data_IF_599907174180
#
_entry.id   IF_599907174180
#
_cell.length_a   1.000
_cell.length_b   1.000
_cell.length_c   1.000
_cell.angle_alpha   90.00
_cell.angle_beta   90.00
_cell.angle_gamma   90.00
#
_symmetry.space_group_name_H-M   'P 1'
#
loop_
_entity.id
_entity.type
_entity.pdbx_description
1 polymer ?
#
# COMPACT_ATOMS: atom_id res chain seq x y z
N UNK A 1 -2.97 16.78 -9.31
CA UNK A 1 -3.41 15.87 -8.76
C UNK A 1 -3.67 15.00 -10.49
N UNK A 2 -3.27 13.66 -9.40
CA UNK A 2 -3.23 11.96 -10.21
C UNK A 2 -4.91 11.50 -9.55
N UNK A 3 -5.28 11.01 -10.95
CA UNK A 3 -6.26 10.11 -10.89
C UNK A 3 -5.93 8.83 -11.30
N UNK A 4 -6.23 7.70 -10.97
CA UNK A 4 -5.70 6.39 -10.56
C UNK A 4 -7.33 5.60 -11.41
N UNK A 5 -7.87 5.33 -12.30
CA UNK A 5 -8.61 4.64 -12.54
C UNK A 5 -8.42 3.00 -12.66
N UNK A 6 -8.75 2.05 -11.58
CA UNK A 6 -8.65 0.92 -11.53
C UNK A 6 -9.28 -0.11 -11.95
N UNK A 7 -9.36 -1.60 -13.25
CA UNK A 7 -10.55 -2.40 -13.68
C UNK A 7 -11.29 -2.89 -12.52
N UNK A 8 -12.53 -2.25 -12.95
CA UNK A 8 -13.70 -2.45 -11.64
C UNK A 8 -13.80 -1.93 -10.15
N UNK A 9 -12.64 -1.21 -10.20
CA UNK A 9 -12.94 -0.41 -9.20
C UNK A 9 -12.75 1.41 -9.54
N UNK A 10 -13.85 2.00 -9.09
CA UNK A 10 -13.55 3.75 -9.27
C UNK A 10 -13.07 4.33 -8.19
N UNK A 11 -11.76 4.81 -8.25
CA UNK A 11 -11.78 5.61 -7.05
C UNK A 11 -10.25 6.75 -7.70
N UNK A 12 -10.86 7.68 -6.92
CA UNK A 12 -9.99 9.17 -7.24
C UNK A 12 -8.28 9.55 -6.13
N UNK A 13 -7.77 9.29 -6.39
CA UNK A 13 -6.05 9.49 -5.96
C UNK A 13 -5.57 11.02 -5.58
N UNK A 14 -5.82 11.65 -4.58
CA UNK A 14 -5.05 12.88 -4.90
C UNK A 14 -4.08 13.46 -3.84
N UNK A 15 -2.69 13.95 -3.96
CA UNK A 15 -1.74 14.03 -3.28
C UNK A 15 -1.43 15.49 -3.76
N UNK A 16 -0.96 16.26 -2.70
CA UNK A 16 0.04 17.29 -2.65
C UNK A 16 0.86 17.00 -2.11
N UNK A 17 2.52 17.51 -2.65
CA UNK A 17 3.47 17.98 -2.20
C UNK A 17 4.38 18.77 -2.40
N UNK A 18 5.45 19.01 -1.20
CA UNK A 18 5.74 20.54 -1.16
C UNK A 18 7.30 19.87 -0.90
N UNK A 19 8.42 20.92 -1.77
CA UNK A 19 9.88 20.33 -1.96
C UNK A 19 10.09 18.57 -2.04
N UNK A 20 9.01 18.11 -2.37
CA UNK A 20 9.28 16.67 -2.42
C UNK A 20 8.86 15.44 -2.00
N UNK A 21 7.99 15.95 -0.90
CA UNK A 21 7.61 15.64 0.42
C UNK A 21 6.06 15.33 0.02
N UNK A 22 5.37 14.56 0.51
CA UNK A 22 3.99 14.83 0.55
C UNK A 22 3.49 14.95 1.48
N UNK A 23 2.83 16.28 1.62
CA UNK A 23 1.95 16.81 2.81
C UNK A 23 0.55 16.69 2.86
N UNK A 24 0.12 16.43 1.85
CA UNK A 24 -1.57 15.93 2.24
C UNK A 24 -1.67 14.72 1.38
N UNK A 25 -3.04 14.15 1.48
CA UNK A 25 -3.58 13.45 0.39
C UNK A 25 -5.07 12.92 0.61
N UNK A 26 -5.67 12.57 -0.28
CA UNK A 26 -6.84 11.86 -0.02
C UNK A 26 -7.07 10.80 -1.25
N UNK A 27 -7.56 9.57 -0.98
CA UNK A 27 -8.45 8.75 -2.00
C UNK A 27 -9.85 8.64 -1.65
N UNK A 28 -11.03 8.63 -2.67
CA UNK A 28 -12.08 8.23 -3.00
C UNK A 28 -12.24 7.39 -3.41
N UNK A 29 -13.03 6.05 -2.89
CA UNK A 29 -13.29 5.11 -3.21
C UNK A 29 -15.04 5.06 -3.46
N UNK A 30 -15.09 5.56 -4.55
CA UNK A 30 -16.47 5.78 -5.16
C UNK A 30 -17.64 4.67 -5.03
N UNK A 31 -17.24 3.42 -5.45
CA UNK A 31 -17.84 2.33 -4.79
C UNK A 31 -18.53 1.74 -3.08
N UNK A 32 -17.52 2.56 -2.52
CA UNK A 32 -17.96 2.42 -1.40
C UNK A 32 -18.67 3.62 -0.57
N UNK A 33 -18.48 4.91 -1.09
CA UNK A 33 -18.38 6.30 -1.02
C UNK A 33 -17.92 6.21 0.52
N UNK A 34 -16.43 5.93 0.32
CA UNK A 34 -15.49 6.03 1.53
C UNK A 34 -14.71 6.90 1.45
N UNK A 35 -14.07 7.85 1.71
CA UNK A 35 -12.89 9.27 1.85
C UNK A 35 -11.93 9.10 3.17
N UNK A 36 -10.96 8.33 2.38
CA UNK A 36 -9.56 8.13 2.82
C UNK A 36 -8.68 9.64 3.42
N UNK A 37 -7.78 9.95 3.74
CA UNK A 37 -7.22 11.24 3.73
C UNK A 37 -6.30 11.50 5.29
N UNK A 38 -5.52 11.89 4.73
CA UNK A 38 -4.17 12.57 5.97
C UNK A 38 -3.85 13.34 4.99
N UNK A 39 -3.18 14.02 6.51
CA UNK A 39 -1.94 15.67 6.45
C UNK A 39 -0.93 15.30 7.48
N UNK A 40 0.37 15.63 6.90
CA UNK A 40 1.63 15.00 7.45
C UNK A 40 1.86 15.49 8.84
N UNK A 41 1.85 14.47 9.71
CA UNK A 41 1.96 14.99 10.87
C UNK A 41 0.66 15.35 12.52
N UNK A 42 -0.52 14.75 11.25
CA UNK A 42 -1.75 15.21 11.58
C UNK A 42 -2.77 13.63 11.92
N UNK A 43 -2.32 12.59 11.30
CA UNK A 43 -3.07 11.17 11.34
C UNK A 43 -3.39 10.85 10.52
N UNK A 44 -3.93 9.93 10.49
CA UNK A 44 -4.77 9.90 8.78
C UNK A 44 -6.76 9.25 9.41
N UNK A 45 -7.20 9.81 8.89
CA UNK A 45 -8.85 9.61 8.58
C UNK A 45 -9.75 9.01 7.61
N UNK A 46 -10.92 7.69 7.93
CA UNK A 46 -12.04 7.37 7.43
C UNK A 46 -13.27 7.94 7.33
N UNK A 47 -13.92 9.11 6.62
CA UNK A 47 -14.78 9.80 6.21
C UNK A 47 -14.86 10.67 7.80
N UNK A 48 -13.73 11.48 8.29
CA UNK A 48 -13.29 12.39 9.14
C UNK A 48 -13.56 11.63 10.92
N UNK A 49 -13.33 10.39 10.59
CA UNK A 49 -13.18 9.68 12.14
C UNK A 49 -11.52 9.00 11.65
N UNK A 50 -10.68 8.82 12.91
CA UNK A 50 -9.42 8.79 12.99
C UNK A 50 -9.27 6.54 12.43
N UNK A 51 -8.38 6.39 11.87
CA UNK A 51 -7.84 5.54 11.06
C UNK A 51 -6.57 4.96 12.06
N UNK A 52 -6.38 3.34 12.13
CA UNK A 52 -4.84 3.22 12.60
C UNK A 52 -4.68 1.94 11.71
N UNK A 53 -3.68 1.40 11.56
CA UNK A 53 -3.22 0.28 11.37
C UNK A 53 -3.75 -1.00 12.50
N UNK A 54 -4.05 -2.62 11.70
CA UNK A 54 -4.21 -3.62 12.49
C UNK A 54 -2.91 -3.66 13.44
N UNK A 55 -3.29 -4.71 14.40
CA UNK A 55 -2.30 -4.96 15.83
C UNK A 55 -1.74 -6.63 15.12
N UNK A 56 -1.33 -6.53 13.98
CA UNK A 56 -0.76 -7.91 13.54
C UNK A 56 0.59 -7.85 14.25
N UNK A 57 1.29 -9.04 14.38
CA UNK A 57 1.90 -9.47 15.17
C UNK A 57 3.18 -10.28 14.62
N UNK A 58 2.85 -11.04 13.50
CA UNK A 58 3.75 -11.30 12.53
C UNK A 58 3.57 -11.58 10.84
N UNK A 59 4.37 -12.08 10.47
CA UNK A 59 3.92 -12.22 9.06
C UNK A 59 2.83 -13.23 8.60
N UNK A 60 3.71 -14.41 9.23
CA UNK A 60 2.60 -15.72 9.47
C UNK A 60 1.10 -15.31 9.67
N UNK A 61 0.55 -13.89 10.52
CA UNK A 61 -0.68 -13.85 10.78
C UNK A 61 -1.33 -12.99 9.40
N UNK A 62 -0.35 -12.07 9.10
CA UNK A 62 -0.71 -11.10 8.23
C UNK A 62 -1.29 -11.51 6.87
N UNK A 63 -2.52 -10.75 6.36
CA UNK A 63 -3.14 -10.58 5.47
C UNK A 63 -2.73 -9.52 4.47
N UNK A 64 -1.52 -10.08 3.07
CA UNK A 64 -0.93 -9.09 2.60
C UNK A 64 -1.43 -8.91 1.42
N UNK A 65 -1.66 -7.84 0.72
CA UNK A 65 -2.29 -6.98 -0.32
C UNK A 65 -0.70 -6.53 -1.42
N UNK A 66 -0.98 -7.24 -2.45
CA UNK A 66 0.04 -6.94 -3.74
C UNK A 66 -1.00 -6.54 -4.65
N UNK A 67 -0.48 -6.29 -6.10
CA UNK A 67 -0.88 -6.09 -7.19
C UNK A 67 0.22 -6.31 -8.12
N UNK A 68 -0.11 -6.85 -9.54
CA UNK A 68 0.62 -7.21 -10.49
C UNK A 68 0.64 -6.53 -11.64
N UNK A 69 2.03 -6.33 -12.37
CA UNK A 69 2.49 -5.37 -13.65
C UNK A 69 1.51 -5.91 -15.00
N UNK A 70 0.76 -5.39 -15.84
CA UNK A 70 0.73 -5.73 -17.04
C UNK A 70 1.77 -6.24 -17.66
N UNK A 71 2.84 -6.13 -17.75
CA UNK A 71 3.98 -6.63 -18.66
C UNK A 71 4.20 -7.70 -17.74
N UNK A 72 3.86 -9.00 -18.83
CA UNK A 72 3.96 -10.93 -18.40
C UNK A 72 5.94 -10.76 -18.18
N UNK A 73 6.40 -10.47 -18.67
CA UNK A 73 7.65 -10.59 -18.09
C UNK A 73 7.79 -9.89 -16.91
N UNK A 74 7.47 -9.19 -16.13
CA UNK A 74 7.29 -8.69 -14.75
C UNK A 74 6.69 -9.39 -13.89
N UNK A 75 5.83 -9.75 -14.44
CA UNK A 75 4.88 -11.05 -13.69
C UNK A 75 5.45 -12.05 -13.27
N UNK A 76 6.06 -12.49 -14.20
CA UNK A 76 7.23 -14.09 -14.26
C UNK A 76 7.58 -13.38 -12.72
N UNK A 77 8.38 -12.38 -12.71
CA UNK A 77 9.46 -12.25 -11.59
C UNK A 77 8.43 -12.42 -10.31
N UNK A 78 7.43 -11.21 -10.20
CA UNK A 78 6.55 -10.73 -9.08
C UNK A 78 5.96 -12.53 -8.67
N UNK A 79 5.73 -13.84 -9.57
CA UNK A 79 4.93 -14.94 -9.20
C UNK A 79 6.23 -15.65 -8.45
N UNK A 80 7.26 -15.21 -8.36
CA UNK A 80 8.50 -15.78 -7.58
C UNK A 80 8.47 -15.47 -6.58
N UNK A 81 8.36 -13.91 -6.00
CA UNK A 81 7.81 -13.52 -4.86
C UNK A 81 6.69 -14.33 -4.30
N UNK A 82 5.33 -14.29 -5.09
CA UNK A 82 4.53 -14.14 -4.42
C UNK A 82 4.60 -16.40 -4.09
N UNK A 83 5.13 -16.51 -4.32
CA UNK A 83 5.55 -18.30 -4.16
C UNK A 83 6.30 -18.39 -2.72
N UNK A 84 7.18 -17.24 -2.47
CA UNK A 84 7.96 -17.27 -1.62
C UNK A 84 7.16 -17.10 -0.28
N UNK A 85 5.92 -15.96 -0.93
CA UNK A 85 5.11 -15.29 0.93
C UNK A 85 4.16 -16.06 0.95
N UNK A 86 3.76 -17.15 -0.17
CA UNK A 86 2.16 -17.93 0.21
C UNK A 86 2.12 -18.89 1.32
N UNK A 87 4.17 -19.35 1.56
CA UNK A 87 3.98 -20.36 2.88
C UNK A 87 4.81 -19.58 4.29
N UNK A 88 5.05 -18.16 4.03
CA UNK A 88 5.09 -17.27 5.29
C UNK A 88 4.20 -16.13 5.88
N UNK A 89 3.29 -16.07 5.02
CA UNK A 89 2.05 -15.54 5.33
C UNK A 89 0.54 -16.10 5.75
N UNK A 90 -0.23 -15.22 6.23
CA UNK A 90 -1.63 -16.35 6.74
C UNK A 90 -2.06 -16.53 4.87
N UNK A 91 -2.44 -14.90 4.48
CA UNK A 91 -2.94 -14.91 3.02
C UNK A 91 -2.68 -13.64 2.08
N UNK A 92 -2.78 -13.96 0.61
CA UNK A 92 -2.42 -12.77 0.01
C UNK A 92 -3.63 -12.74 -1.00
N UNK A 93 -4.21 -11.10 -1.19
CA UNK A 93 -5.36 -10.42 -1.71
C UNK A 93 -4.42 -9.42 -2.75
N UNK A 94 -5.06 -9.32 -3.89
CA UNK A 94 -5.06 -8.79 -5.33
C UNK A 94 -6.64 -7.92 -5.57
N UNK A 95 -6.07 -6.28 -5.39
CA UNK A 95 -7.35 -5.92 -5.71
C UNK A 95 -7.61 -4.94 -6.54
N UNK A 96 -6.04 -4.95 -7.39
CA UNK A 96 -6.08 -4.19 -8.64
C UNK A 96 -6.20 -2.44 -8.39
N UNK A 97 -5.74 -1.97 -7.28
CA UNK A 97 -5.56 -0.32 -6.87
C UNK A 97 -4.76 -0.28 -5.85
N UNK A 98 -3.35 0.22 -6.21
CA UNK A 98 -2.35 0.61 -5.36
C UNK A 98 -2.84 1.18 -4.26
N UNK A 99 -3.14 2.69 -4.58
CA UNK A 99 -3.93 3.62 -3.48
C UNK A 99 -4.56 3.48 -2.89
N UNK A 100 -5.69 2.45 -2.95
CA UNK A 100 -6.82 1.19 -2.42
C UNK A 100 -6.53 0.49 -1.38
N UNK A 101 -5.57 -0.05 -1.54
CA UNK A 101 -4.99 -1.46 -0.47
C UNK A 101 -3.96 -0.46 0.51
N UNK A 102 -3.40 0.50 -0.17
CA UNK A 102 -2.56 1.04 1.18
C UNK A 102 -3.35 1.91 2.04
N UNK A 103 -4.79 2.41 1.40
CA UNK A 103 -5.60 2.90 2.50
C UNK A 103 -6.26 1.86 3.49
N UNK A 104 -5.90 0.88 3.33
CA UNK A 104 -6.61 -0.61 3.72
C UNK A 104 -5.87 -0.92 4.61
N UNK A 105 -4.84 -0.95 4.34
CA UNK A 105 -3.12 -0.91 5.30
C UNK A 105 -3.87 -0.46 6.39
N UNK A 106 -3.71 1.26 5.70
CA UNK A 106 -3.96 2.41 7.09
C UNK A 106 -4.93 2.04 8.18
N UNK A 107 -6.64 1.50 7.15
CA UNK A 107 -7.42 1.65 8.01
C UNK A 107 -7.97 0.01 8.76
N UNK A 108 -6.58 -0.88 8.87
CA UNK A 108 -6.74 -2.16 9.29
C UNK A 108 -7.57 -3.06 9.02
N UNK A 109 -7.88 -3.38 7.73
CA UNK A 109 -9.01 -3.87 6.68
C UNK A 109 -7.55 -5.22 6.01
N UNK A 110 -6.36 -4.88 5.85
CA UNK A 110 -5.45 -5.89 5.67
C UNK A 110 -3.92 -5.04 6.23
N UNK A 111 -3.30 -6.14 6.67
CA UNK A 111 -2.11 -5.96 7.29
C UNK A 111 -0.67 -5.46 6.98
N UNK A 112 -0.72 -5.98 5.44
CA UNK A 112 0.68 -5.09 4.55
C UNK A 112 0.15 -5.29 3.20
N UNK A 113 1.09 -4.45 2.73
CA UNK A 113 0.87 -4.21 1.34
C UNK A 113 2.47 -4.00 0.71
N UNK A 114 2.73 -5.28 -0.55
CA UNK A 114 3.76 -4.47 -1.46
C UNK A 114 3.77 -4.32 -2.61
N UNK A 115 4.39 -3.92 -3.06
CA UNK A 115 4.35 -3.79 -5.02
C UNK A 115 5.33 -3.38 -5.61
N UNK A 116 5.80 -4.02 -6.87
CA UNK A 116 6.50 -3.32 -7.26
C UNK A 116 6.41 -2.87 -9.06
N UNK A 117 7.23 -1.73 -9.31
CA UNK A 117 6.98 -1.03 -11.06
C UNK A 117 5.85 -0.34 -10.61
N UNK A 118 4.95 -0.12 -9.64
CA UNK A 118 3.82 1.66 -9.51
C UNK A 118 4.59 2.73 -9.55
N UNK A 119 3.83 3.58 -9.53
CA UNK A 119 4.12 5.18 -10.15
C UNK A 119 3.59 6.24 -9.20
N UNK A 120 4.49 6.71 -8.92
CA UNK A 120 4.22 8.19 -7.79
C UNK A 120 2.53 8.67 -7.59
N UNK A 121 1.78 8.70 -8.81
CA UNK A 121 0.46 8.74 -8.74
C UNK A 121 -0.41 7.62 -8.26
N UNK A 122 -0.01 6.24 -8.39
CA UNK A 122 -0.34 5.11 -7.40
C UNK A 122 -0.71 4.90 -6.14
N UNK A 123 0.87 5.84 -5.45
CA UNK A 123 1.47 5.68 -4.29
C UNK A 123 1.37 6.34 -3.23
N UNK A 124 1.34 7.69 -3.50
CA UNK A 124 1.75 8.82 -2.95
C UNK A 124 0.64 9.24 -1.98
N UNK A 125 -0.86 9.40 -2.59
CA UNK A 125 -1.58 9.56 -1.03
C UNK A 125 -2.11 8.75 -0.37
N UNK A 126 -1.97 7.30 -0.84
CA UNK A 126 -2.18 6.33 0.02
C UNK A 126 -1.33 5.56 1.22
N UNK A 127 0.02 6.33 0.15
CA UNK A 127 1.24 6.12 1.34
C UNK A 127 1.27 6.89 2.39
N UNK A 128 1.09 8.39 2.21
CA UNK A 128 1.20 8.77 3.42
C UNK A 128 -0.16 8.56 3.91
N UNK A 129 -1.11 7.79 3.74
CA UNK A 129 -2.61 7.57 4.79
C UNK A 129 -2.42 6.38 5.49
N UNK A 130 -1.58 5.65 5.19
CA UNK A 130 -1.08 4.11 5.57
C UNK A 130 0.29 5.10 6.62
N UNK A 131 0.97 5.50 6.61
CA UNK A 131 2.45 5.93 7.52
C UNK A 131 1.27 6.73 8.60
N UNK A 132 0.21 7.92 8.10
CA UNK A 132 -0.03 8.36 9.29
C UNK A 132 -1.01 8.10 10.27
N UNK A 133 -1.38 6.68 9.72
CA UNK A 133 -2.18 5.59 10.34
C UNK A 133 -1.17 4.53 11.31
N UNK A 134 0.17 5.05 10.98
CA UNK A 134 1.00 3.72 12.55
C UNK A 134 1.83 3.28 11.11
N UNK A 135 1.65 2.80 10.25
CA UNK A 135 2.54 1.81 9.38
C UNK A 135 3.88 2.39 9.06
N UNK A 136 4.62 1.32 9.09
CA UNK A 136 6.10 1.61 8.05
C UNK A 136 5.98 1.69 6.85
N UNK A 137 6.35 2.60 6.49
CA UNK A 137 6.38 2.33 4.49
C UNK A 137 7.88 3.21 4.13
N UNK A 138 7.69 2.11 2.82
CA UNK A 138 9.23 2.10 1.83
C UNK A 138 8.28 2.43 0.66
N UNK A 139 9.00 3.45 0.30
CA UNK A 139 8.73 3.92 -1.50
C UNK A 139 9.51 3.39 -2.53
N UNK A 140 8.71 3.59 -3.86
CA UNK A 140 9.88 3.06 -4.92
C UNK A 140 11.19 3.57 -5.01
N UNK A 141 12.23 3.06 -5.36
CA UNK A 141 13.49 4.04 -5.31
C UNK A 141 14.06 2.75 -6.34
N UNK A 142 15.20 3.45 -6.97
CA UNK A 142 16.50 2.53 -7.72
C UNK A 142 17.02 2.13 -7.49
N UNK A 143 17.14 1.89 -5.59
CA UNK A 143 17.85 1.04 -5.04
C UNK A 143 17.30 0.04 -4.30
N UNK A 144 16.27 -0.01 -4.45
CA UNK A 144 14.99 -0.90 -3.50
C UNK A 144 14.13 -1.40 -5.06
N UNK A 145 14.84 -1.27 -6.15
CA UNK A 145 13.90 -2.32 -7.57
C UNK A 145 12.65 -1.65 -7.47
N UNK A 146 12.53 -0.03 -7.52
CA UNK A 146 11.01 0.05 -7.28
C UNK A 146 10.20 -0.96 -6.29
N UNK A 147 10.49 -1.11 -5.51
CA UNK A 147 9.72 -1.50 -4.41
C UNK A 147 8.82 -0.59 -3.84
N UNK A 148 7.52 -1.09 -3.21
CA UNK A 148 6.45 -0.48 -2.16
C UNK A 148 6.16 -1.18 -1.18
N UNK A 149 6.36 -1.10 -0.14
CA UNK A 149 5.78 -1.79 1.33
C UNK A 149 4.95 -0.92 2.22
N UNK A 150 3.92 -1.66 2.74
CA UNK A 150 3.15 -0.33 3.79
C UNK A 150 2.97 -1.77 4.50
N UNK A 151 3.46 -1.71 6.29
CA UNK A 151 2.90 -2.80 6.82
C UNK A 151 3.20 -1.92 8.76
N UNK A 152 2.55 -2.72 9.68
CA UNK A 152 2.93 -2.64 10.85
C UNK A 152 4.51 -3.21 11.24
N UNK A 153 5.48 -1.92 11.98
CA UNK A 153 6.06 -2.34 12.49
C UNK A 153 7.02 -3.24 12.66
N UNK A 154 6.68 -4.24 13.59
CA UNK A 154 6.82 -5.49 13.79
C UNK A 154 6.56 -6.75 12.47
N UNK A 155 5.84 -6.25 11.29
CA UNK A 155 5.65 -6.94 10.18
C UNK A 155 7.00 -6.64 9.46
N UNK A 156 7.15 -5.04 9.35
CA UNK A 156 7.68 -4.97 8.27
C UNK A 156 9.14 -5.19 7.44
N UNK A 157 9.68 -5.54 8.50
CA UNK A 157 11.25 -6.29 8.52
C UNK A 157 11.31 -7.94 7.81
N UNK A 158 9.86 -8.55 8.46
CA UNK A 158 9.73 -9.92 8.20
C UNK A 158 9.55 -10.24 6.62
N UNK A 159 8.48 -9.25 5.80
CA UNK A 159 7.97 -8.94 4.83
C UNK A 159 8.75 -8.44 3.31
N UNK A 160 9.61 -7.44 4.36
CA UNK A 160 11.05 -6.99 3.67
C UNK A 160 11.60 -7.88 3.03
N UNK A 161 12.06 -8.88 3.93
CA UNK A 161 13.38 -10.22 3.83
C UNK A 161 12.37 -10.86 2.76
N UNK A 162 11.29 -11.49 2.89
CA UNK A 162 10.98 -12.29 1.53
C UNK A 162 10.74 -11.59 0.55
N UNK A 163 10.33 -10.23 0.47
CA UNK A 163 9.87 -10.04 -0.98
C UNK A 163 11.14 -9.53 -1.55
N UNK A 164 11.94 -9.03 -0.96
CA UNK A 164 13.59 -8.92 -1.58
C UNK A 164 14.29 -9.52 -2.20
N UNK A 165 13.76 -11.44 -1.78
CA UNK A 165 14.39 -12.19 -2.37
C UNK A 165 14.31 -12.32 -3.80
N UNK A 166 15.31 -12.47 -4.79
CA UNK A 166 15.00 -12.37 -6.28
C UNK A 166 15.39 -13.86 -6.88
#
# INVERSE_FOLDING_TARGET
>A
PAIEIGCGIGLVSVAAALDGDVVAGAVVDVLRDETFSASAGQGARLDGSPIEISQCQSLAQALVMTGFSYRADIRGRQGHIVQSLLPAARDIRCFGSAALQLCWVGAGRADAYFERDIKVWDYAAGALIAREAGAVTELPCPENDGLAIAAPPVVFDELRTVVEQR
#
